data_IF_684185912170
#
_entry.id   IF_684185912170
#
_cell.length_a   1.000
_cell.length_b   1.000
_cell.length_c   1.000
_cell.angle_alpha   90.00
_cell.angle_beta   90.00
_cell.angle_gamma   90.00
#
_symmetry.space_group_name_H-M   'P 1'
#
loop_
_entity.id
_entity.type
_entity.pdbx_description
1 polymer ?
#
# COMPACT_ATOMS: atom_id res chain seq x y z
N UNK A 1 -3.21 -17.08 2.94
CA UNK A 1 -3.89 -17.22 4.29
C UNK A 1 -3.54 -16.08 5.23
N UNK A 2 -4.68 -15.66 5.67
CA UNK A 2 -4.73 -14.47 7.17
C UNK A 2 -4.71 -16.02 7.89
N UNK A 3 -3.60 -14.99 9.07
CA UNK A 3 -3.51 -15.13 10.37
C UNK A 3 -3.89 -13.89 11.33
N UNK A 4 -4.12 -14.55 12.12
CA UNK A 4 -3.80 -13.43 13.16
C UNK A 4 -2.74 -12.84 13.92
N UNK A 5 -2.42 -11.65 13.63
CA UNK A 5 -0.96 -10.77 14.08
C UNK A 5 -0.63 -10.45 13.03
N UNK A 6 -0.75 -10.88 11.37
CA UNK A 6 -0.33 -10.50 10.27
C UNK A 6 -0.63 -9.24 10.45
N UNK A 7 -0.01 -8.71 9.44
CA UNK A 7 0.35 -6.88 8.75
C UNK A 7 -0.06 -6.71 7.37
N UNK A 8 -1.08 -5.57 7.17
CA UNK A 8 -1.33 -6.05 6.14
C UNK A 8 -1.85 -4.35 5.73
N UNK A 9 -1.98 -3.92 4.08
CA UNK A 9 -1.98 -2.49 4.05
C UNK A 9 -3.20 -3.14 3.30
N UNK A 10 -4.33 -1.85 3.13
CA UNK A 10 -5.27 -1.50 2.27
C UNK A 10 -4.87 -0.46 1.15
N UNK A 11 -5.32 -1.12 -0.27
CA UNK A 11 -4.54 -0.32 -1.13
C UNK A 11 -6.15 0.45 -1.89
N UNK A 12 -6.84 0.57 -1.16
CA UNK A 12 -7.76 1.21 -1.41
C UNK A 12 -8.39 2.61 -0.16
N UNK A 13 -7.57 2.34 0.51
CA UNK A 13 -7.63 3.04 1.92
C UNK A 13 -6.06 3.00 2.28
N UNK A 14 -5.47 3.83 1.38
CA UNK A 14 -4.01 4.84 2.21
C UNK A 14 -3.44 5.17 3.22
N UNK A 15 -4.59 6.23 3.56
CA UNK A 15 -5.24 7.33 4.85
C UNK A 15 -5.03 6.02 5.94
N UNK A 16 -5.86 4.73 6.27
CA UNK A 16 -5.46 4.06 7.42
C UNK A 16 -4.32 3.53 7.82
N UNK A 17 -3.02 3.29 6.92
CA UNK A 17 -1.89 3.00 7.52
C UNK A 17 -1.42 1.21 7.63
N UNK A 18 -0.54 0.94 8.64
CA UNK A 18 -0.52 -0.76 8.75
C UNK A 18 -1.44 -0.95 9.97
N UNK A 19 -2.06 -1.84 8.80
CA UNK A 19 -3.50 -2.49 9.87
C UNK A 19 -2.33 -4.15 10.92
N UNK A 20 -3.33 -4.21 11.59
CA UNK A 20 -3.13 -5.93 12.02
C UNK A 20 -4.26 -6.69 11.67
N UNK A 21 -3.87 -8.11 11.80
CA UNK A 21 -5.06 -8.97 11.41
C UNK A 21 -5.71 -9.00 13.11
N UNK A 22 -6.83 -9.10 13.48
CA UNK A 22 -7.19 -8.81 14.67
C UNK A 22 -8.23 -10.70 14.67
N UNK A 23 -8.81 -10.92 13.97
CA UNK A 23 -9.46 -11.88 13.71
C UNK A 23 -10.12 -12.64 12.00
N UNK A 24 -10.02 -13.90 12.14
CA UNK A 24 -10.13 -14.30 10.42
C UNK A 24 -11.01 -15.67 10.60
N UNK A 25 -12.09 -15.06 9.68
CA UNK A 25 -13.75 -15.98 10.08
C UNK A 25 -13.05 -16.65 8.43
N UNK A 26 -14.00 -17.69 8.07
CA UNK A 26 -14.01 -17.99 6.91
C UNK A 26 -14.54 -17.52 5.60
N UNK A 27 -15.27 -16.49 5.89
CA UNK A 27 -15.29 -15.02 4.44
C UNK A 27 -14.60 -14.14 4.72
N UNK A 28 -14.53 -13.98 5.84
CA UNK A 28 -14.29 -12.45 6.67
C UNK A 28 -13.08 -12.26 7.00
N UNK A 29 -11.99 -11.50 7.35
CA UNK A 29 -10.89 -11.13 7.93
C UNK A 29 -11.36 -9.45 8.47
N UNK A 30 -11.07 -9.54 9.44
CA UNK A 30 -11.03 -8.41 10.33
C UNK A 30 -9.63 -7.69 10.42
N UNK A 31 -9.26 -6.67 10.46
CA UNK A 31 -8.00 -5.99 10.55
C UNK A 31 -8.36 -4.45 11.25
N UNK A 32 -7.67 -4.38 12.53
CA UNK A 32 -7.46 -3.21 13.54
C UNK A 32 -6.30 -2.80 12.30
N UNK A 33 -6.46 -1.45 12.68
CA UNK A 33 -6.28 -0.02 12.06
C UNK A 33 -5.41 0.78 13.13
N UNK A 34 -3.99 1.05 13.73
CA UNK A 34 -4.03 1.55 14.95
C UNK A 34 -3.57 2.93 14.91
N UNK A 35 -3.48 3.28 13.86
CA UNK A 35 -2.55 4.49 13.12
C UNK A 35 -4.54 5.59 12.48
N UNK A 36 -5.43 4.81 12.63
CA UNK A 36 -6.32 5.74 12.58
C UNK A 36 -7.63 4.92 13.14
N UNK A 37 -7.32 4.46 14.77
CA UNK A 37 -8.13 3.88 15.37
C UNK A 37 -9.50 3.14 14.78
N UNK A 38 -9.54 2.12 13.99
CA UNK A 38 -10.58 1.63 13.42
C UNK A 38 -10.55 0.71 13.02
N UNK A 39 -11.27 -0.44 12.73
CA UNK A 39 -11.59 -1.90 12.64
C UNK A 39 -12.48 -1.77 11.63
N UNK A 40 -11.79 -2.09 10.37
CA UNK A 40 -12.48 -3.08 8.92
C UNK A 40 -12.57 -4.12 8.72
N UNK A 41 -13.60 -4.87 8.41
CA UNK A 41 -13.59 -6.22 8.34
C UNK A 41 -13.97 -6.21 6.84
N UNK A 42 -13.04 -7.07 5.65
CA UNK A 42 -13.05 -7.45 4.38
C UNK A 42 -13.23 -8.87 4.28
N UNK A 43 -13.87 -8.99 2.99
CA UNK A 43 -14.65 -9.86 2.59
C UNK A 43 -12.96 -10.94 1.79
N UNK A 44 -12.30 -12.13 2.37
CA UNK A 44 -11.47 -12.92 2.14
C UNK A 44 -11.26 -13.33 0.35
N UNK A 45 -12.34 -13.04 -0.60
CA UNK A 45 -12.26 -13.28 -1.80
C UNK A 45 -12.11 -11.76 -3.08
N UNK A 46 -12.19 -10.59 -2.15
CA UNK A 46 -11.95 -9.15 -2.95
C UNK A 46 -11.20 -8.38 -2.16
N UNK A 47 -10.82 -8.84 -1.36
CA UNK A 47 -9.98 -7.89 -0.18
C UNK A 47 -9.15 -7.03 -1.05
N UNK A 48 -8.80 -5.43 -0.96
CA UNK A 48 -7.83 -5.08 -1.74
C UNK A 48 -6.46 -4.98 -0.84
N UNK A 49 -6.48 -6.02 -0.50
CA UNK A 49 -5.34 -6.22 1.00
C UNK A 49 -3.97 -6.71 0.34
N UNK A 50 -2.80 -5.70 0.82
CA UNK A 50 -1.61 -5.91 0.77
C UNK A 50 -1.04 -6.66 1.60
N UNK A 51 -0.20 -7.76 1.70
CA UNK A 51 0.70 -8.44 2.69
C UNK A 51 1.94 -7.24 3.08
N UNK A 52 2.18 -7.18 4.23
CA UNK A 52 3.41 -5.86 4.50
C UNK A 52 4.29 -6.94 5.10
N UNK A 53 5.97 -7.20 4.43
CA UNK A 53 6.79 -8.31 5.00
C UNK A 53 8.26 -7.51 4.86
N UNK A 54 8.90 -7.25 5.92
CA UNK A 54 10.27 -7.20 6.15
C UNK A 54 11.59 -8.04 5.70
N UNK A 55 12.62 -7.58 5.32
CA UNK A 55 13.53 -8.45 4.55
C UNK A 55 14.60 -8.46 5.74
N UNK A 56 15.90 -9.25 5.68
CA UNK A 56 17.48 -9.02 6.62
C UNK A 56 17.46 -7.73 5.76
N UNK A 57 18.19 -6.61 6.74
CA UNK A 57 18.86 -5.73 6.36
C UNK A 57 17.84 -4.28 6.42
N UNK A 58 16.32 -4.55 6.47
CA UNK A 58 15.89 -3.59 6.81
C UNK A 58 15.88 -2.51 8.19
N UNK A 59 15.51 -1.86 8.18
CA UNK A 59 15.01 -0.54 9.26
C UNK A 59 13.64 -0.85 9.63
N UNK A 60 13.60 -1.19 10.74
CA UNK A 60 12.10 -1.54 11.63
C UNK A 60 11.60 -0.83 12.65
N UNK A 61 10.75 0.04 12.95
CA UNK A 61 10.20 1.00 14.13
C UNK A 61 9.52 0.21 14.92
N UNK A 62 9.60 -0.16 16.30
CA UNK A 62 8.40 -0.91 17.07
C UNK A 62 7.26 0.29 17.48
N UNK A 63 6.53 0.03 18.02
CA UNK A 63 5.82 0.81 18.77
C UNK A 63 6.32 1.16 19.72
N UNK A 64 6.92 1.26 21.08
CA UNK A 64 7.91 1.87 21.75
C UNK A 64 8.91 2.86 21.44
N UNK A 65 8.56 3.36 19.86
CA UNK A 65 9.26 3.98 19.59
C UNK A 65 10.77 4.01 18.61
N UNK A 66 11.54 2.80 19.49
CA UNK A 66 12.75 2.05 18.94
C UNK A 66 13.14 1.52 17.75
N UNK A 67 14.09 1.68 17.18
CA UNK A 67 14.73 0.73 15.87
C UNK A 67 15.35 -0.52 15.94
N UNK A 68 14.90 -1.32 15.29
CA UNK A 68 15.86 -2.35 14.75
C UNK A 68 16.11 -2.83 13.69
N UNK A 69 17.44 -3.22 13.07
CA UNK A 69 17.90 -3.54 11.83
C UNK A 69 17.62 -5.01 11.79
N UNK A 70 17.07 -5.28 11.14
CA UNK A 70 16.29 -6.92 10.65
C UNK A 70 17.71 -7.73 10.54
N UNK A 71 18.11 -8.76 11.45
CA UNK A 71 19.40 -9.84 11.05
C UNK A 71 18.81 -10.95 10.26
N UNK A 72 17.75 -11.21 10.84
CA UNK A 72 17.25 -12.73 10.52
C UNK A 72 15.26 -12.69 10.52
N UNK A 73 14.96 -13.36 10.22
CA UNK A 73 13.72 -13.92 9.81
C UNK A 73 13.02 -15.03 10.02
N UNK A 74 12.54 -15.07 11.06
CA UNK A 74 11.90 -16.28 11.72
C UNK A 74 10.05 -16.46 11.54
N UNK A 75 9.58 -17.62 10.93
CA UNK A 75 8.53 -17.39 10.47
C UNK A 75 8.16 -19.03 11.72
N UNK A 76 7.16 -18.45 12.50
CA UNK A 76 6.42 -19.74 13.27
C UNK A 76 5.28 -19.66 13.42
N UNK A 77 4.32 -20.83 12.96
CA UNK A 77 3.31 -20.90 13.05
C UNK A 77 2.29 -20.02 12.07
N UNK A 78 3.25 -19.47 11.34
CA UNK A 78 2.46 -18.06 10.09
C UNK A 78 2.46 -16.42 10.84
N UNK A 79 3.18 -16.46 12.21
CA UNK A 79 3.69 -15.52 13.00
C UNK A 79 5.19 -15.28 12.43
N UNK A 80 5.48 -14.08 12.19
CA UNK A 80 6.68 -13.61 11.51
C UNK A 80 7.11 -13.05 12.56
N UNK A 81 8.33 -13.16 13.13
CA UNK A 81 9.21 -13.13 13.85
C UNK A 81 10.54 -12.29 13.42
N UNK A 82 10.86 -11.05 13.49
CA UNK A 82 12.19 -10.45 13.50
C UNK A 82 13.03 -10.18 14.69
N UNK A 83 14.08 -10.97 14.40
CA UNK A 83 15.04 -10.88 15.26
C UNK A 83 16.14 -9.88 14.58
N UNK A 84 16.91 -8.75 15.35
CA UNK A 84 17.95 -8.06 15.05
C UNK A 84 18.40 -7.59 15.96
N UNK A 85 19.52 -6.16 16.15
CA UNK A 85 20.09 -5.57 16.84
C UNK A 85 19.51 -4.25 16.43
N UNK A 86 19.42 -3.69 18.05
CA UNK A 86 18.46 -2.33 18.18
C UNK A 86 19.76 -1.41 17.85
N UNK A 87 19.31 -0.03 17.26
CA UNK A 87 20.46 0.88 16.57
C UNK A 87 21.13 1.64 17.62
N UNK A 88 20.39 1.44 18.80
CA UNK A 88 20.97 1.90 19.94
C UNK A 88 21.90 1.37 20.93
N UNK A 89 21.73 0.00 21.59
CA UNK A 89 22.69 -0.81 21.95
C UNK A 89 22.76 -2.04 21.23
N UNK A 90 24.25 -1.90 21.34
CA UNK A 90 25.12 -2.45 20.83
C UNK A 90 25.12 -3.92 20.99
N UNK A 91 24.67 -4.65 22.16
CA UNK A 91 25.31 -5.97 23.31
C UNK A 91 23.68 -6.85 23.18
N UNK A 92 22.36 -6.40 22.92
CA UNK A 92 21.39 -7.31 22.93
C UNK A 92 20.54 -7.41 21.50
N UNK A 93 20.75 -9.02 21.16
CA UNK A 93 19.66 -9.21 20.56
C UNK A 93 18.27 -9.20 20.72
N UNK A 94 17.78 -8.59 20.49
CA UNK A 94 16.17 -8.53 20.10
C UNK A 94 15.20 -9.12 19.05
N UNK A 95 14.01 -10.01 20.01
CA UNK A 95 13.10 -10.30 18.95
C UNK A 95 11.76 -9.48 18.91
N UNK A 96 11.74 -8.95 18.08
CA UNK A 96 10.38 -8.41 17.46
C UNK A 96 9.27 -8.53 17.14
N UNK A 97 8.12 -8.87 17.87
CA UNK A 97 6.65 -10.11 16.96
C UNK A 97 6.26 -8.56 16.01
N UNK A 98 5.86 -9.35 14.85
CA UNK A 98 5.01 -8.84 13.85
C UNK A 98 4.10 -7.87 14.19
N UNK A 99 3.44 -8.01 15.15
CA UNK A 99 2.39 -7.24 16.04
C UNK A 99 2.66 -5.85 16.69
N UNK A 100 4.30 -5.80 16.70
CA UNK A 100 4.67 -4.49 17.53
C UNK A 100 5.44 -3.43 16.87
N UNK A 101 5.25 -3.77 15.29
CA UNK A 101 6.01 -2.79 14.41
C UNK A 101 4.91 -1.42 13.54
N UNK A 102 5.78 -0.48 13.68
CA UNK A 102 4.78 0.90 13.06
C UNK A 102 5.61 0.93 11.70
N UNK A 103 5.05 1.29 10.82
CA UNK A 103 5.34 1.36 9.69
C UNK A 103 5.10 3.11 10.08
N UNK A 104 6.18 3.84 9.76
CA UNK A 104 6.35 5.27 9.74
C UNK A 104 6.79 5.47 8.20
N UNK A 105 6.23 6.12 7.80
CA UNK A 105 6.12 6.44 5.90
C UNK A 105 6.89 7.42 5.56
N UNK A 106 7.14 7.99 6.55
CA UNK A 106 8.57 9.60 6.70
C UNK A 106 9.80 9.04 6.13
N UNK A 107 10.35 8.42 6.81
CA UNK A 107 11.82 8.17 6.74
C UNK A 107 12.77 7.70 5.80
N UNK A 108 11.98 7.10 4.78
CA UNK A 108 13.06 6.16 3.68
C UNK A 108 13.66 6.57 2.39
N UNK A 109 13.26 8.10 2.06
CA UNK A 109 14.13 8.73 0.99
C UNK A 109 15.63 9.36 1.14
N UNK A 110 15.38 10.08 2.54
CA UNK A 110 17.25 11.21 2.71
C UNK A 110 17.73 9.93 3.37
N UNK A 111 17.15 8.48 3.72
CA UNK A 111 18.14 7.77 4.56
C UNK A 111 18.55 6.50 3.84
N UNK A 112 17.77 6.74 2.60
CA UNK A 112 18.20 5.83 1.51
C UNK A 112 18.97 6.04 0.48
N UNK A 113 19.23 7.75 0.32
CA UNK A 113 20.77 8.02 -0.43
C UNK A 113 21.63 8.10 0.42
N UNK A 114 21.73 8.07 1.79
CA UNK A 114 22.69 8.55 2.72
C UNK A 114 22.87 6.81 3.17
N UNK A 115 22.85 5.81 3.07
CA UNK A 115 23.21 4.85 2.56
C UNK A 115 23.16 3.70 1.69
N UNK A 116 24.10 4.80 0.82
CA UNK A 116 24.49 4.23 -0.39
C UNK A 116 23.23 3.21 -1.14
N UNK A 117 22.11 2.96 -0.90
CA UNK A 117 21.31 2.15 -1.75
C UNK A 117 20.70 3.13 -3.05
N UNK A 118 21.78 3.55 -3.58
CA UNK A 118 21.01 3.89 -5.17
C UNK A 118 20.70 3.46 -6.22
N UNK A 119 19.64 3.53 -6.11
CA UNK A 119 18.68 2.87 -7.39
C UNK A 119 19.95 3.07 -8.63
N UNK A 120 19.45 2.35 -9.92
CA UNK A 120 20.36 2.43 -11.03
C UNK A 120 19.65 3.46 -11.62
N UNK A 121 20.28 4.21 -12.32
CA UNK A 121 19.92 5.73 -13.02
C UNK A 121 18.90 5.70 -14.13
N UNK A 122 19.24 4.62 -14.78
CA UNK A 122 18.09 4.33 -15.91
C UNK A 122 16.20 3.83 -15.11
N UNK A 123 16.50 3.56 -13.72
CA UNK A 123 15.17 3.05 -13.12
C UNK A 123 14.62 4.35 -12.93
N UNK A 124 15.19 5.35 -12.08
CA UNK A 124 14.81 6.54 -11.57
C UNK A 124 14.38 7.22 -12.43
N UNK A 125 15.16 7.47 -13.83
CA UNK A 125 14.62 8.19 -15.04
C UNK A 125 12.92 7.76 -15.73
N UNK A 126 13.07 6.60 -15.82
CA UNK A 126 11.74 6.15 -16.34
C UNK A 126 10.62 5.85 -15.10
N UNK A 127 10.72 6.00 -14.31
CA UNK A 127 9.53 6.40 -12.89
C UNK A 127 9.52 7.99 -12.78
N UNK A 128 10.35 8.77 -12.85
CA UNK A 128 10.15 10.21 -13.28
C UNK A 128 9.36 10.39 -14.96
N UNK A 129 9.78 9.90 -15.92
CA UNK A 129 8.76 10.12 -16.61
C UNK A 129 7.31 9.22 -16.89
N UNK A 130 7.39 8.05 -16.16
CA UNK A 130 6.20 7.44 -16.03
C UNK A 130 5.16 8.77 -15.28
N UNK A 131 5.87 9.50 -14.27
CA UNK A 131 5.32 10.09 -13.17
C UNK A 131 4.28 11.30 -14.33
N UNK A 132 5.21 11.88 -14.80
CA UNK A 132 4.93 12.65 -16.18
C UNK A 132 3.80 12.51 -16.76
N UNK A 133 4.14 11.54 -17.83
CA UNK A 133 3.02 11.17 -18.43
C UNK A 133 1.89 10.31 -17.76
N UNK A 134 2.15 10.01 -16.63
CA UNK A 134 0.48 9.72 -16.04
C UNK A 134 -0.19 11.04 -15.43
N UNK A 135 1.01 12.15 -14.98
CA UNK A 135 0.07 13.70 -14.80
C UNK A 135 -0.56 14.11 -16.12
N UNK A 136 0.01 14.64 -17.29
CA UNK A 136 -0.20 14.43 -18.71
C UNK A 136 -1.96 14.05 -19.07
N UNK A 137 -2.02 12.70 -18.79
CA UNK A 137 -3.21 11.77 -18.66
C UNK A 137 -4.46 12.00 -17.97
N UNK A 138 -4.14 12.58 -16.56
CA UNK A 138 -4.80 12.49 -15.57
C UNK A 138 -5.30 14.01 -15.72
N UNK A 139 -4.41 15.23 -16.54
CA UNK A 139 -4.99 16.47 -16.66
C UNK A 139 -5.53 16.14 -18.17
N UNK A 140 -5.91 15.48 -18.64
CA UNK A 140 -6.28 15.41 -20.32
C UNK A 140 -7.56 15.81 -20.47
N UNK A 141 -8.33 16.62 -20.83
CA UNK A 141 -10.14 16.66 -20.90
C UNK A 141 -10.69 15.36 -21.88
N UNK A 142 -9.89 14.84 -22.19
CA UNK A 142 -10.35 13.35 -22.82
C UNK A 142 -10.13 11.99 -22.20
N UNK A 143 -10.04 12.28 -20.78
CA UNK A 143 -9.42 11.49 -20.15
C UNK A 143 -11.21 10.27 -20.04
N UNK A 144 -10.78 9.05 -20.30
CA UNK A 144 -11.98 7.87 -20.00
C UNK A 144 -12.55 8.28 -21.27
N UNK A 145 -12.52 8.63 -22.50
CA UNK A 145 -13.33 8.57 -23.87
C UNK A 145 -11.72 8.60 -25.01
N UNK A 146 -10.67 8.13 -24.52
CA UNK A 146 -9.83 7.43 -25.29
C UNK A 146 -9.01 6.30 -25.37
N UNK A 147 -9.81 4.88 -24.20
CA UNK A 147 -9.53 3.73 -24.08
C UNK A 147 -10.98 3.08 -24.42
N UNK A 148 -12.03 3.57 -25.01
CA UNK A 148 -12.67 2.81 -25.80
C UNK A 148 -12.46 1.99 -27.08
N UNK A 149 -13.12 0.96 -27.17
CA UNK A 149 -12.67 0.42 -28.42
C UNK A 149 -13.80 0.55 -29.25
N UNK A 150 -14.18 1.70 -30.03
CA UNK A 150 -15.43 1.68 -30.46
C UNK A 150 -15.13 2.92 -31.70
N UNK A 151 -15.50 3.32 -32.63
CA UNK A 151 -15.70 4.25 -33.79
C UNK A 151 -15.72 5.52 -32.96
N UNK A 152 -15.08 6.58 -33.62
CA UNK A 152 -14.78 7.90 -33.44
C UNK A 152 -16.21 8.59 -33.91
N UNK A 153 -17.06 8.19 -33.12
CA UNK A 153 -18.75 8.88 -34.10
C UNK A 153 -18.75 10.41 -33.07
N UNK A 154 -18.83 11.51 -34.01
CA UNK A 154 -18.89 12.47 -33.60
C UNK A 154 -20.25 12.68 -32.09
N UNK A 155 -21.47 12.17 -32.60
CA UNK A 155 -22.03 12.54 -31.79
C UNK A 155 -22.88 11.40 -30.09
N UNK A 156 -21.95 10.51 -30.46
CA UNK A 156 -21.63 9.57 -29.14
C UNK A 156 -20.32 10.04 -28.57
N UNK A 157 -19.52 10.49 -28.46
CA UNK A 157 -18.52 10.70 -28.02
C UNK A 157 -18.80 12.30 -27.40
N UNK A 158 -20.09 13.09 -28.10
CA UNK A 158 -20.85 13.98 -27.26
C UNK A 158 -21.18 13.52 -26.12
N UNK A 159 -22.32 12.96 -25.91
CA UNK A 159 -23.26 12.82 -25.33
C UNK A 159 -21.92 11.74 -24.10
N UNK A 160 -21.15 11.05 -24.38
CA UNK A 160 -20.35 9.98 -23.89
C UNK A 160 -19.86 11.28 -22.47
N UNK A 161 -18.99 12.57 -22.98
CA UNK A 161 -18.41 13.40 -22.45
C UNK A 161 -19.43 14.57 -21.68
N UNK A 162 -20.79 14.53 -22.05
CA UNK A 162 -21.86 15.19 -21.21
C UNK A 162 -22.24 14.66 -20.30
N UNK A 163 -22.78 13.14 -20.36
CA UNK A 163 -23.40 12.57 -19.23
C UNK A 163 -21.84 12.52 -18.19
N UNK A 164 -20.64 12.17 -19.27
CA UNK A 164 -19.63 11.25 -17.69
C UNK A 164 -19.36 12.63 -16.87
N UNK A 165 -19.08 14.15 -17.59
CA UNK A 165 -18.88 15.31 -16.42
C UNK A 165 -20.14 15.58 -15.31
N UNK A 166 -21.57 14.73 -15.46
CA UNK A 166 -22.09 14.59 -14.08
C UNK A 166 -22.10 13.97 -12.70
N UNK A 167 -21.95 14.74 -11.78
CA UNK A 167 -21.49 14.18 -10.41
C UNK A 167 -22.17 12.89 -9.84
N UNK A 168 -23.70 13.29 -10.56
CA UNK A 168 -24.80 11.92 -10.04
C UNK A 168 -25.26 12.23 -11.73
N UNK A 169 -25.28 10.94 -12.43
CA UNK A 169 -25.55 11.05 -13.99
C UNK A 169 -26.35 10.10 -13.63
N UNK A 170 -27.78 10.31 -13.91
CA UNK A 170 -29.02 9.71 -14.19
C UNK A 170 -29.11 10.30 -15.70
N UNK A 171 -29.27 9.29 -16.11
CA UNK A 171 -29.89 9.39 -17.88
C UNK A 171 -30.51 8.33 -18.47
N UNK A 172 -31.74 8.86 -18.87
CA UNK A 172 -32.67 7.32 -19.40
C UNK A 172 -32.18 7.78 -20.88
N UNK A 173 -31.56 6.70 -21.28
CA UNK A 173 -31.14 6.67 -23.14
C UNK A 173 -32.47 5.98 -23.86
N UNK A 174 -33.08 6.51 -24.39
CA UNK A 174 -34.44 5.87 -25.09
C UNK A 174 -33.43 5.32 -26.50
N UNK A 175 -33.94 4.07 -26.81
CA UNK A 175 -33.73 3.09 -27.93
C UNK A 175 -34.74 3.49 -28.94
#
# INVERSE_FOLDING_TARGET
MFLVGQRWLSESENNLGLGIVTSVDHRTVTINFPAAEEERVYAIAVAPLTRVQFQAGDRINSIDGWQLEVSEVVENQGAVIYLGKRWITVKKRYCLKCCSIIKSVSANRKNRLFSAQIDRSDRFALRFNALQHQQAQYQSPLRGLRGIRASLIPHQLHIAKEVGQRLASSCAISR
#
